data_IF_790828327477
#
_entry.id   IF_790828327477
#
_cell.length_a   1.000
_cell.length_b   1.000
_cell.length_c   1.000
_cell.angle_alpha   90.00
_cell.angle_beta   90.00
_cell.angle_gamma   90.00
#
_symmetry.space_group_name_H-M   'P 1'
#
loop_
_entity.id
_entity.type
_entity.pdbx_description
1 polymer ?
#
# COMPACT_ATOMS: atom_id res chain seq x y z
N UNK A 1 -3.58 -19.65 -12.40
CA UNK A 1 -4.62 -19.32 -11.41
C UNK A 1 -5.63 -18.71 -12.92
N UNK A 2 -7.13 -19.60 -13.09
CA UNK A 2 -8.40 -19.00 -14.33
C UNK A 2 -8.34 -17.72 -14.15
N UNK A 3 -8.85 -17.41 -15.47
CA UNK A 3 -9.47 -15.63 -15.33
C UNK A 3 -10.49 -15.31 -14.31
N UNK A 4 -11.48 -16.27 -14.01
CA UNK A 4 -12.53 -16.64 -12.90
C UNK A 4 -11.60 -16.13 -11.93
N UNK A 5 -11.09 -16.82 -11.53
CA UNK A 5 -9.93 -16.36 -9.75
C UNK A 5 -10.17 -15.03 -9.73
N UNK A 6 -9.43 -14.31 -11.18
CA UNK A 6 -8.98 -12.75 -10.51
C UNK A 6 -10.19 -11.45 -10.50
N UNK A 7 -11.11 -12.12 -11.59
CA UNK A 7 -12.69 -11.50 -11.94
C UNK A 7 -13.19 -11.72 -10.33
N UNK A 8 -12.96 -12.61 -9.25
CA UNK A 8 -13.51 -12.86 -8.21
C UNK A 8 -12.96 -12.04 -7.46
N UNK A 9 -11.35 -11.84 -7.48
CA UNK A 9 -10.64 -11.09 -6.93
C UNK A 9 -10.90 -9.22 -6.96
N UNK A 10 -11.75 -9.19 -8.20
CA UNK A 10 -11.54 -7.60 -8.67
C UNK A 10 -12.73 -7.05 -7.78
N UNK A 11 -13.93 -8.51 -7.74
CA UNK A 11 -15.46 -8.22 -7.70
C UNK A 11 -15.08 -7.61 -5.94
N UNK A 12 -14.09 -9.21 -5.38
CA UNK A 12 -14.31 -8.82 -3.39
C UNK A 12 -13.55 -7.37 -3.54
N UNK A 13 -12.23 -7.09 -4.39
CA UNK A 13 -11.84 -5.55 -4.59
C UNK A 13 -12.84 -4.70 -4.35
N UNK A 14 -13.47 -4.30 -5.36
CA UNK A 14 -14.53 -3.36 -5.16
C UNK A 14 -15.91 -3.57 -3.67
N UNK A 15 -15.78 -4.67 -3.53
CA UNK A 15 -16.64 -4.74 -2.06
C UNK A 15 -15.99 -4.48 -1.24
N UNK A 16 -15.06 -4.59 -0.89
CA UNK A 16 -14.35 -3.89 -0.10
C UNK A 16 -13.60 -2.68 0.00
N UNK A 17 -13.42 -2.47 -1.25
CA UNK A 17 -12.99 -0.14 -1.39
C UNK A 17 -15.05 0.23 -0.82
N UNK A 18 -15.66 -0.77 -1.10
CA UNK A 18 -17.37 0.38 -1.06
C UNK A 18 -17.73 0.45 0.65
N UNK A 19 -17.29 -0.78 1.07
CA UNK A 19 -17.31 -0.52 2.81
C UNK A 19 -16.13 -0.03 3.55
N UNK A 20 -14.60 -0.16 2.77
CA UNK A 20 -13.96 0.56 3.54
C UNK A 20 -14.37 2.08 3.26
N UNK A 21 -14.58 2.56 2.13
CA UNK A 21 -15.26 3.92 2.06
C UNK A 21 -16.56 4.55 2.68
N UNK A 22 -17.94 3.75 3.47
CA UNK A 22 -18.41 3.72 3.87
C UNK A 22 -17.80 3.79 5.62
N UNK A 23 -17.27 3.47 5.96
CA UNK A 23 -16.51 3.44 7.12
C UNK A 23 -15.40 4.57 7.11
N UNK A 24 -14.52 4.97 6.22
CA UNK A 24 -13.73 6.40 6.26
C UNK A 24 -14.71 7.59 6.43
N UNK A 25 -15.73 7.32 5.42
CA UNK A 25 -16.82 8.87 5.25
C UNK A 25 -17.24 8.67 7.14
N UNK A 26 -17.66 7.77 8.03
CA UNK A 26 -18.30 7.81 9.00
C UNK A 26 -17.26 7.86 10.18
N UNK A 27 -16.17 7.40 9.99
CA UNK A 27 -14.95 7.83 11.04
C UNK A 27 -14.56 9.44 10.96
N UNK A 28 -14.69 10.43 9.86
CA UNK A 28 -14.65 11.56 10.08
C UNK A 28 -15.73 11.95 11.34
N UNK A 29 -16.94 11.55 10.63
CA UNK A 29 -17.75 12.02 11.78
C UNK A 29 -18.09 11.47 13.11
N UNK A 30 -17.11 10.58 13.74
CA UNK A 30 -16.94 10.11 15.06
C UNK A 30 -16.23 11.42 15.81
N UNK A 31 -17.01 11.53 17.14
CA UNK A 31 -16.46 12.19 17.97
C UNK A 31 -15.90 11.62 18.74
N UNK A 32 -14.33 12.16 18.85
CA UNK A 32 -13.20 11.58 19.71
C UNK A 32 -13.49 12.18 20.85
N UNK A 33 -12.44 11.45 21.95
CA UNK A 33 -12.33 12.25 23.21
C UNK A 33 -11.31 13.31 23.14
N UNK A 34 -11.27 14.59 23.78
CA UNK A 34 -10.94 15.79 23.69
C UNK A 34 -9.21 15.67 23.80
N UNK A 35 -8.79 14.98 24.84
CA UNK A 35 -7.88 14.60 24.92
C UNK A 35 -7.40 13.16 26.01
N UNK A 36 -6.07 12.81 26.13
CA UNK A 36 -5.76 12.04 27.19
C UNK A 36 -5.67 10.43 26.36
N UNK A 37 -5.61 9.35 27.75
CA UNK A 37 -5.65 8.04 27.36
C UNK A 37 -6.91 7.69 26.06
N UNK A 38 -7.87 8.02 26.69
CA UNK A 38 -9.16 7.67 25.81
C UNK A 38 -9.26 7.93 24.26
N UNK A 39 -8.71 8.94 24.27
CA UNK A 39 -8.88 10.00 22.42
C UNK A 39 -7.57 9.15 21.93
N UNK A 40 -6.42 8.81 22.51
CA UNK A 40 -5.54 7.73 21.89
C UNK A 40 -5.76 6.79 21.87
N UNK A 41 -6.50 5.30 22.21
CA UNK A 41 -6.82 4.92 22.34
C UNK A 41 -8.35 4.65 20.99
N UNK A 42 -9.06 5.42 21.44
CA UNK A 42 -9.90 5.35 19.80
C UNK A 42 -9.71 5.45 18.60
N UNK A 43 -8.62 6.55 18.19
CA UNK A 43 -7.90 7.11 17.12
C UNK A 43 -7.17 5.48 17.22
N UNK A 44 -6.47 5.21 17.38
CA UNK A 44 -5.41 3.72 17.13
C UNK A 44 -7.08 2.72 16.87
N UNK A 45 -7.45 2.29 17.42
CA UNK A 45 -8.39 1.18 17.04
C UNK A 45 -8.94 1.80 15.69
N UNK A 46 -9.63 3.20 15.28
CA UNK A 46 -9.98 3.43 14.18
C UNK A 46 -8.88 3.43 13.20
N UNK A 47 -8.13 3.92 12.83
CA UNK A 47 -7.17 4.17 11.99
C UNK A 47 -6.18 2.89 12.13
N UNK A 48 -5.82 1.86 13.08
CA UNK A 48 -5.53 1.05 12.53
C UNK A 48 -6.35 -0.23 12.08
N UNK A 49 -7.56 -0.16 12.21
CA UNK A 49 -8.68 -0.57 11.62
C UNK A 49 -8.38 -0.43 10.09
N UNK A 50 -8.95 0.87 9.60
CA UNK A 50 -9.03 1.25 8.25
C UNK A 50 -7.66 1.17 7.51
N UNK A 51 -6.38 1.48 7.99
CA UNK A 51 -5.06 1.35 7.59
C UNK A 51 -4.75 -0.36 7.04
N UNK A 52 -5.62 -1.13 7.97
CA UNK A 52 -4.93 -3.40 7.49
C UNK A 52 -5.99 -3.32 6.66
N UNK A 53 -7.33 -2.95 6.68
CA UNK A 53 -8.39 -2.78 5.13
C UNK A 53 -7.87 -2.60 4.04
N UNK A 54 -7.48 -0.76 4.29
CA UNK A 54 -6.71 -0.83 3.11
C UNK A 54 -5.38 -1.57 2.64
N UNK A 55 -4.70 -1.64 3.66
CA UNK A 55 -3.25 -2.57 2.93
C UNK A 55 -3.44 -3.79 2.55
N UNK A 56 -4.92 -4.42 3.16
CA UNK A 56 -5.49 -5.88 2.44
C UNK A 56 -6.08 -5.69 0.72
N UNK A 57 -6.88 -4.80 0.64
CA UNK A 57 -7.58 -4.37 -0.34
C UNK A 57 -6.10 -4.14 -1.34
N UNK A 58 -5.25 -3.19 -1.37
CA UNK A 58 -4.10 -2.62 -2.41
C UNK A 58 -3.64 -3.94 -2.72
N UNK A 59 -3.02 -5.44 -1.42
CA UNK A 59 -1.98 -6.83 -2.00
C UNK A 59 -3.34 -7.17 -3.19
N UNK A 60 -4.28 -7.18 -3.09
CA UNK A 60 -5.75 -7.70 -3.74
C UNK A 60 -5.90 -7.18 -4.87
N UNK A 61 -5.59 -5.87 -4.81
CA UNK A 61 -5.83 -5.19 -6.48
C UNK A 61 -4.23 -5.00 -7.01
N UNK A 62 -3.08 -5.17 -6.43
CA UNK A 62 -2.03 -5.37 -7.23
C UNK A 62 -1.98 -6.97 -7.92
N UNK A 63 -2.43 -7.86 -7.36
CA UNK A 63 -2.42 -9.11 -7.68
C UNK A 63 -3.62 -9.17 -8.66
N UNK A 64 -4.62 -8.77 -8.94
CA UNK A 64 -5.39 -8.30 -10.00
C UNK A 64 -4.98 -7.74 -11.21
N UNK A 65 -3.67 -6.37 -11.19
CA UNK A 65 -3.45 -5.54 -11.45
C UNK A 65 -2.51 -6.68 -12.31
N UNK A 66 -1.73 -7.51 -12.19
CA UNK A 66 -1.02 -8.25 -12.23
C UNK A 66 -0.98 -9.72 -13.31
N UNK A 67 -2.56 -9.31 -12.92
CA UNK A 67 -2.73 -10.74 -13.65
C UNK A 67 -3.96 -9.77 -15.27
N UNK A 68 -3.80 -8.72 -15.14
CA UNK A 68 -5.04 -7.90 -15.94
C UNK A 68 -4.26 -8.02 -17.41
N UNK A 69 -4.65 -8.74 -18.53
CA UNK A 69 -4.23 -9.01 -19.65
C UNK A 69 -5.01 -8.37 -20.74
N UNK A 70 -6.41 -7.25 -20.52
CA UNK A 70 -6.91 -5.99 -21.03
C UNK A 70 -6.35 -4.36 -20.96
N UNK A 71 -5.77 -4.00 -21.29
CA UNK A 71 -4.94 -2.40 -21.27
C UNK A 71 -6.09 -1.60 -20.54
N UNK A 72 -7.09 -1.62 -21.17
CA UNK A 72 -8.22 -0.89 -20.33
C UNK A 72 -8.93 -0.99 -18.90
N UNK A 73 -8.84 -2.63 -18.60
CA UNK A 73 -9.28 -2.91 -17.22
C UNK A 73 -7.96 -3.39 -16.63
N UNK A 74 -6.74 -3.09 -16.90
CA UNK A 74 -5.56 -2.88 -16.56
C UNK A 74 -5.28 -1.50 -15.93
N UNK A 75 -5.36 -0.86 -16.76
CA UNK A 75 -5.80 0.86 -16.60
C UNK A 75 -6.76 1.12 -15.28
N UNK A 76 -7.81 1.10 -15.26
CA UNK A 76 -8.92 1.08 -14.24
C UNK A 76 -8.42 0.41 -12.83
N UNK A 77 -7.86 -0.86 -13.45
CA UNK A 77 -7.75 -1.45 -11.68
C UNK A 77 -6.25 -0.28 -11.09
N UNK A 78 -5.38 -0.04 -12.20
CA UNK A 78 -4.30 0.98 -11.18
C UNK A 78 -4.50 1.79 -10.87
N UNK A 79 -5.66 2.81 -11.83
CA UNK A 79 -6.30 3.57 -10.49
C UNK A 79 -7.28 3.57 -9.64
N UNK A 80 -7.45 2.29 -9.41
CA UNK A 80 -8.17 1.95 -8.21
C UNK A 80 -7.10 1.88 -6.93
N UNK A 81 -5.99 1.06 -7.57
CA UNK A 81 -4.72 0.58 -6.64
C UNK A 81 -4.03 1.91 -6.04
N UNK A 82 -3.74 2.97 -7.11
CA UNK A 82 -2.56 4.20 -6.81
C UNK A 82 -3.55 4.99 -5.84
N UNK A 83 -5.18 5.10 -6.04
CA UNK A 83 -6.09 5.72 -5.10
C UNK A 83 -6.34 5.19 -3.54
N UNK A 84 -6.23 3.51 -3.39
CA UNK A 84 -6.11 2.60 -2.64
C UNK A 84 -4.93 3.09 -1.62
N UNK A 85 -3.77 3.10 -2.09
CA UNK A 85 -2.44 3.11 -1.59
C UNK A 85 -2.49 4.51 -1.24
N UNK A 86 -2.47 5.70 -1.72
CA UNK A 86 -2.85 7.21 -1.26
C UNK A 86 -3.50 7.28 -0.26
N UNK A 87 -4.85 6.75 -0.41
CA UNK A 87 -5.41 6.97 0.88
C UNK A 87 -4.86 5.92 2.21
N UNK A 88 -4.45 4.94 1.81
CA UNK A 88 -3.32 3.75 2.86
C UNK A 88 -2.31 5.18 3.82
N UNK A 89 -1.76 5.43 2.37
CA UNK A 89 -0.58 6.60 3.48
C UNK A 89 -1.08 7.55 4.32
N UNK A 90 -2.21 8.02 3.95
CA UNK A 90 -2.74 9.26 4.23
C UNK A 90 -3.29 8.92 6.00
N UNK A 91 -3.64 7.94 5.99
CA UNK A 91 -4.28 6.86 7.17
C UNK A 91 -2.60 6.48 8.19
N UNK A 92 -2.08 6.02 7.74
CA UNK A 92 -0.94 5.68 8.30
C UNK A 92 -0.11 7.16 9.18
N UNK A 93 -0.76 7.75 8.13
CA UNK A 93 0.54 9.40 8.24
C UNK A 93 -0.53 9.94 9.78
N UNK A 94 -1.84 10.02 9.70
CA UNK A 94 -3.36 10.06 11.15
C UNK A 94 -2.67 9.37 12.07
N UNK A 95 -2.61 8.00 11.61
CA UNK A 95 -1.50 7.10 12.62
C UNK A 95 -0.61 7.70 13.32
N UNK A 96 0.62 8.06 12.71
CA UNK A 96 1.80 8.72 13.00
C UNK A 96 1.62 10.25 13.82
N UNK A 97 0.66 11.01 13.23
CA UNK A 97 0.16 11.90 14.12
C UNK A 97 -0.08 11.93 15.11
N UNK A 98 -1.10 11.07 15.63
CA UNK A 98 -1.82 10.78 16.88
C UNK A 98 -2.04 9.56 17.90
N UNK A 99 -0.72 9.09 17.42
CA UNK A 99 -0.74 7.48 18.20
C UNK A 99 1.03 7.51 18.43
N UNK A 100 1.99 8.06 17.78
CA UNK A 100 3.32 8.43 17.48
C UNK A 100 3.57 7.25 16.05
N UNK A 101 5.27 7.21 16.23
CA UNK A 101 6.03 7.02 15.08
C UNK A 101 5.70 5.14 15.18
N UNK A 102 5.43 4.55 16.33
CA UNK A 102 5.77 3.26 16.78
C UNK A 102 4.21 2.67 16.84
N UNK A 103 3.66 2.49 15.88
CA UNK A 103 1.90 2.28 16.23
C UNK A 103 1.85 0.57 16.44
N UNK A 104 1.36 0.15 17.29
CA UNK A 104 0.46 -1.40 18.12
C UNK A 104 -0.03 -1.66 16.67
N UNK A 105 -0.41 -2.27 15.60
CA UNK A 105 -0.94 -2.41 14.28
C UNK A 105 -2.11 -4.52 14.94
N UNK A 106 -1.02 -4.84 15.85
CA UNK A 106 -1.31 -6.17 16.39
C UNK A 106 -2.61 -6.72 16.50
N UNK A 107 -3.64 -5.92 16.58
CA UNK A 107 -5.08 -6.00 17.38
C UNK A 107 -5.93 -6.17 16.14
N UNK A 108 -5.63 -4.94 15.40
CA UNK A 108 -6.39 -4.95 13.39
C UNK A 108 -5.65 -6.03 13.06
N UNK A 109 -4.94 -6.16 12.94
CA UNK A 109 -3.87 -7.40 12.53
C UNK A 109 -4.61 -8.53 12.26
N UNK A 110 -5.08 -9.00 14.05
CA UNK A 110 -5.48 -10.57 13.96
C UNK A 110 -7.33 -10.05 14.13
N UNK A 111 -7.93 -8.64 14.26
CA UNK A 111 -9.18 -9.23 13.95
C UNK A 111 -8.99 -9.32 12.40
N UNK A 112 -8.49 -8.98 11.42
CA UNK A 112 -8.21 -9.37 9.86
C UNK A 112 -8.00 -10.21 9.75
N UNK A 113 -7.27 -11.16 10.65
CA UNK A 113 -6.33 -12.65 10.30
C UNK A 113 -5.49 -12.36 9.30
N UNK A 114 -4.67 -11.55 9.36
CA UNK A 114 -3.43 -11.37 9.09
C UNK A 114 -2.43 -11.60 9.74
N UNK A 115 -1.15 -12.22 9.36
CA UNK A 115 -0.14 -12.75 9.95
C UNK A 115 1.04 -11.43 9.53
N UNK A 116 1.84 -11.43 10.33
CA UNK A 116 2.85 -10.17 10.19
C UNK A 116 3.29 -9.82 8.56
N UNK A 117 3.63 -10.98 7.99
CA UNK A 117 4.35 -11.28 6.35
C UNK A 117 2.82 -10.35 5.32
N UNK A 118 1.96 -10.49 6.02
CA UNK A 118 0.49 -9.79 5.53
C UNK A 118 0.60 -8.31 5.63
N UNK A 119 1.30 -7.98 6.58
CA UNK A 119 1.60 -6.33 6.75
C UNK A 119 2.98 -5.90 5.61
N UNK A 120 3.62 -6.25 5.22
CA UNK A 120 3.89 -5.98 4.34
C UNK A 120 3.92 -4.96 2.98
N UNK A 121 4.09 -4.25 2.62
CA UNK A 121 2.89 -2.66 1.76
C UNK A 121 3.59 -2.93 0.22
N UNK A 122 2.73 -3.93 -0.53
CA UNK A 122 2.65 -3.95 -1.82
C UNK A 122 3.27 -2.79 -2.91
N UNK A 123 4.28 -3.45 -3.28
CA UNK A 123 4.76 -2.32 -4.30
C UNK A 123 4.50 -2.86 -5.90
N UNK A 124 3.32 -2.23 -6.52
CA UNK A 124 2.97 -2.67 -7.58
C UNK A 124 4.08 -2.91 -8.68
N UNK A 125 3.74 -3.77 -9.40
CA UNK A 125 5.31 -3.73 -10.22
C UNK A 125 5.43 -2.89 -11.37
N UNK A 126 4.04 -2.32 -11.90
CA UNK A 126 4.03 -1.33 -13.09
C UNK A 126 4.92 -0.02 -12.15
N UNK A 127 5.18 0.38 -11.30
CA UNK A 127 6.42 1.30 -10.76
C UNK A 127 7.85 1.01 -11.23
N UNK A 128 8.16 -0.24 -11.49
CA UNK A 128 8.80 -0.34 -11.86
C UNK A 128 9.09 -0.91 -13.32
N UNK A 129 8.01 -1.21 -13.70
CA UNK A 129 7.63 -1.64 -15.56
C UNK A 129 7.97 0.08 -16.24
N UNK A 130 7.48 1.13 -15.44
CA UNK A 130 6.97 2.47 -16.35
C UNK A 130 8.28 3.13 -16.00
N UNK A 131 9.04 3.17 -15.07
CA UNK A 131 10.76 3.31 -15.09
C UNK A 131 11.59 2.82 -15.82
N UNK A 132 11.45 1.41 -16.19
CA UNK A 132 12.43 0.91 -16.95
C UNK A 132 13.28 0.99 -18.12
N UNK A 133 13.32 2.15 -18.35
CA UNK A 133 14.37 2.64 -19.68
C UNK A 133 15.03 3.97 -18.65
N UNK A 134 14.56 4.60 -17.59
CA UNK A 134 15.64 5.14 -16.74
C UNK A 134 16.42 4.68 -15.68
N UNK A 135 15.90 3.64 -15.30
CA UNK A 135 16.75 2.84 -14.16
C UNK A 135 17.54 1.82 -14.85
N UNK A 136 17.06 1.59 -16.16
CA UNK A 136 18.50 1.19 -17.29
C UNK A 136 19.57 2.05 -17.45
N UNK A 137 19.26 3.47 -17.94
CA UNK A 137 20.28 4.49 -18.13
C UNK A 137 21.18 4.97 -16.83
N UNK A 138 20.13 4.69 -15.56
CA UNK A 138 20.97 4.64 -14.11
C UNK A 138 22.18 3.69 -14.00
N UNK A 139 21.34 2.08 -14.41
CA UNK A 139 22.54 1.25 -14.12
C UNK A 139 23.66 1.46 -14.91
N UNK A 140 23.50 1.97 -16.17
CA UNK A 140 24.57 2.05 -17.24
C UNK A 140 25.91 3.45 -16.59
N UNK A 141 24.98 4.28 -16.23
CA UNK A 141 25.99 5.01 -15.22
C UNK A 141 26.58 4.93 -14.11
N UNK A 142 26.22 4.11 -13.47
CA UNK A 142 26.54 3.68 -12.19
C UNK A 142 27.97 2.21 -12.54
N UNK A 143 27.65 1.81 -13.53
CA UNK A 143 28.47 0.16 -14.26
C UNK A 143 29.82 1.25 -14.33
N UNK A 144 29.71 2.37 -15.10
CA UNK A 144 30.53 3.63 -16.01
C UNK A 144 31.28 3.99 -14.70
N UNK A 145 30.69 4.79 -13.82
CA UNK A 145 31.32 4.46 -12.67
C UNK A 145 32.71 3.69 -11.99
N UNK A 146 31.71 2.54 -11.68
CA UNK A 146 32.02 1.77 -10.93
C UNK A 146 33.77 1.32 -11.72
N UNK A 147 33.66 1.53 -13.22
CA UNK A 147 34.42 0.90 -14.09
C UNK A 147 35.61 1.99 -13.75
N UNK A 148 35.47 2.84 -14.25
CA UNK A 148 35.99 4.24 -13.99
C UNK A 148 36.82 4.17 -12.23
N UNK A 149 36.17 3.95 -11.16
CA UNK A 149 37.21 3.89 -10.07
C UNK A 149 37.94 3.04 -10.01
N UNK A 150 37.76 1.64 -10.30
CA UNK A 150 38.37 0.75 -10.26
C UNK A 150 39.88 0.75 -11.32
N UNK A 151 39.68 1.90 -12.49
CA UNK A 151 41.05 1.89 -13.33
C UNK A 151 42.04 2.84 -12.29
N UNK A 152 41.03 3.79 -11.75
CA UNK A 152 42.09 5.16 -10.79
C UNK A 152 42.49 4.74 -9.46
N UNK A 153 42.10 3.03 -8.59
CA UNK A 153 42.15 2.79 -7.44
C UNK A 153 43.58 1.99 -8.67
N UNK A 154 43.75 0.98 -9.34
CA UNK A 154 44.61 0.63 -9.62
C UNK A 154 45.67 1.10 -10.16
N UNK A 155 46.13 2.55 -10.32
CA UNK A 155 46.74 3.51 -10.87
C UNK A 155 47.39 4.55 -9.34
N UNK A 156 46.76 4.20 -8.36
CA UNK A 156 47.38 4.60 -7.23
C UNK A 156 48.09 3.82 -6.15
#
# INVERSE_FOLDING_TARGET
MSSLTYENYYQQALEDLAFIWKEDVNLTKVRVAASGRPRYEQLLQYWSSLYIQYLRTAKRLAAVHDAQLQPQKRYDVRTLLDTCLGRMLEVRNLLKMNCGEFVKLDDAALDMKMIPEDLEVPIPRYFVEDTASELQERRRQIAALQTYFKETEADA
#
